data_IF_336416882516
#
_entry.id   IF_336416882516
#
_cell.length_a   1.000
_cell.length_b   1.000
_cell.length_c   1.000
_cell.angle_alpha   90.00
_cell.angle_beta   90.00
_cell.angle_gamma   90.00
#
_symmetry.space_group_name_H-M   'P 1'
#
loop_
_entity.id
_entity.type
_entity.pdbx_description
1 polymer ?
#
# COMPACT_ATOMS: atom_id res chain seq x y z
N UNK A 1 -23.65 -12.20 23.46
CA UNK A 1 -23.92 -10.90 23.05
C UNK A 1 -23.02 -9.99 23.66
N UNK A 2 -21.89 -9.28 22.85
CA UNK A 2 -20.70 -8.32 23.43
C UNK A 2 -20.79 -7.51 22.90
N UNK A 3 -20.81 -6.00 23.18
CA UNK A 3 -20.58 -4.82 22.59
C UNK A 3 -19.66 -4.67 21.99
N UNK A 4 -19.07 -4.71 21.15
CA UNK A 4 -18.29 -3.91 19.98
C UNK A 4 -18.54 -2.60 19.53
N UNK A 5 -17.98 -1.68 20.19
CA UNK A 5 -18.29 -0.04 20.13
C UNK A 5 -17.21 0.60 20.35
N UNK A 6 -16.08 -0.23 19.47
CA UNK A 6 -14.55 0.58 19.83
C UNK A 6 -14.33 1.41 18.00
N UNK A 7 -14.85 2.73 18.68
CA UNK A 7 -13.84 3.86 17.56
C UNK A 7 -12.79 3.76 17.38
N UNK A 8 -12.10 2.96 16.67
CA UNK A 8 -10.63 3.67 16.21
C UNK A 8 -10.57 4.72 16.13
N UNK A 9 -9.99 5.49 16.58
CA UNK A 9 -9.41 6.74 16.29
C UNK A 9 -8.31 6.64 15.47
N UNK A 10 -8.37 6.82 14.29
CA UNK A 10 -7.42 6.68 13.55
C UNK A 10 -6.78 7.99 13.60
N UNK A 11 -4.93 8.33 14.41
CA UNK A 11 -4.47 9.26 14.10
C UNK A 11 -4.70 9.82 12.49
N UNK A 12 -4.93 11.33 12.19
CA UNK A 12 -5.35 11.86 11.27
C UNK A 12 -3.49 12.04 10.76
N UNK A 13 -3.33 11.50 9.16
CA UNK A 13 -1.96 12.08 8.53
C UNK A 13 -1.90 13.35 8.62
N UNK A 14 -0.54 13.90 8.36
CA UNK A 14 -0.48 15.25 8.46
C UNK A 14 -0.91 15.94 7.13
N UNK A 15 -0.93 15.36 5.45
CA UNK A 15 -0.99 15.26 4.54
C UNK A 15 -3.08 15.28 4.66
N UNK A 16 -3.55 14.95 5.51
CA UNK A 16 -4.80 14.58 5.78
C UNK A 16 -5.69 15.95 6.17
N UNK A 17 -5.06 16.06 7.43
CA UNK A 17 -4.90 17.11 8.11
C UNK A 17 -5.43 18.62 7.07
N UNK A 18 -4.17 18.87 6.51
CA UNK A 18 -3.85 20.03 5.38
C UNK A 18 -4.46 20.16 4.26
N UNK A 19 -5.14 19.10 4.02
CA UNK A 19 -5.75 18.47 2.47
C UNK A 19 -7.56 19.71 2.96
N UNK A 20 -8.12 18.87 4.49
CA UNK A 20 -8.98 19.70 5.14
C UNK A 20 -9.18 20.80 5.09
N UNK A 21 -8.09 21.39 5.87
CA UNK A 21 -7.72 22.65 6.29
C UNK A 21 -7.77 23.56 5.02
N UNK A 22 -7.56 23.25 3.93
CA UNK A 22 -7.12 23.92 2.54
C UNK A 22 -8.85 24.31 1.75
N UNK A 23 -9.68 22.97 2.04
CA UNK A 23 -10.85 23.07 1.83
C UNK A 23 -11.39 23.64 3.06
N UNK A 24 -11.04 24.09 3.66
CA UNK A 24 -12.11 25.02 4.54
C UNK A 24 -11.59 26.53 4.50
N UNK A 25 -10.38 27.04 4.21
CA UNK A 25 -9.73 28.03 4.29
C UNK A 25 -8.09 28.31 3.97
N UNK A 26 -7.37 29.42 3.47
CA UNK A 26 -5.97 29.59 3.40
C UNK A 26 -5.93 29.58 4.50
N UNK A 27 -6.16 30.90 5.77
CA UNK A 27 -5.97 30.30 7.08
C UNK A 27 -5.78 29.45 7.97
N UNK A 28 -6.88 28.35 7.49
CA UNK A 28 -7.12 27.06 8.40
C UNK A 28 -6.14 26.45 7.52
N UNK A 29 -6.00 26.47 6.47
CA UNK A 29 -4.38 25.83 5.81
C UNK A 29 -2.98 26.35 6.49
N UNK A 30 -3.10 27.22 6.48
CA UNK A 30 -1.69 28.26 7.05
C UNK A 30 -1.69 27.82 8.40
N UNK A 31 -2.53 27.79 9.27
CA UNK A 31 -2.38 27.32 11.04
C UNK A 31 -2.20 26.08 11.11
N UNK A 32 -2.67 25.29 10.09
CA UNK A 32 -2.44 23.65 10.23
C UNK A 32 -1.24 23.19 9.77
N UNK A 33 -0.57 24.22 8.70
CA UNK A 33 0.75 23.98 8.51
C UNK A 33 2.25 24.34 9.26
N UNK A 34 1.66 25.54 9.98
CA UNK A 34 2.43 25.90 11.18
C UNK A 34 2.39 24.60 12.50
N UNK A 35 1.38 24.62 12.40
CA UNK A 35 1.01 23.41 13.28
C UNK A 35 1.70 22.10 13.57
N UNK A 36 1.75 21.19 12.00
CA UNK A 36 2.84 20.41 11.86
C UNK A 36 4.25 20.78 11.95
N UNK A 37 4.46 21.58 11.11
CA UNK A 37 5.85 22.27 11.07
C UNK A 37 6.37 21.97 12.22
N UNK A 38 5.80 22.90 13.35
CA UNK A 38 6.83 22.82 14.93
C UNK A 38 5.87 21.61 15.26
N UNK A 39 4.88 20.66 15.70
CA UNK A 39 4.96 19.42 15.76
C UNK A 39 5.96 18.25 15.33
N UNK A 40 6.40 18.35 13.85
CA UNK A 40 7.19 17.72 13.48
C UNK A 40 8.71 18.29 13.31
N UNK A 41 9.15 19.20 13.90
CA UNK A 41 10.11 20.11 14.31
C UNK A 41 10.70 20.28 12.81
N UNK A 42 9.92 20.86 11.50
CA UNK A 42 10.64 20.64 10.47
C UNK A 42 10.88 22.56 10.20
N UNK A 43 11.42 23.19 9.59
CA UNK A 43 11.90 24.12 9.75
C UNK A 43 12.04 24.68 8.31
N UNK A 44 11.27 26.07 8.13
CA UNK A 44 11.21 26.28 6.69
C UNK A 44 11.87 26.23 5.76
N UNK A 45 13.08 25.96 5.91
CA UNK A 45 14.31 26.10 4.70
C UNK A 45 14.09 24.42 4.15
N UNK A 46 13.93 23.48 5.32
CA UNK A 46 13.89 21.82 5.01
C UNK A 46 12.38 22.02 4.30
N UNK A 47 11.11 22.76 4.36
CA UNK A 47 10.16 22.75 3.85
C UNK A 47 10.21 22.73 2.48
N UNK A 48 10.59 24.02 2.24
CA UNK A 48 11.49 24.83 1.33
C UNK A 48 12.50 23.61 0.25
N UNK A 49 13.09 23.19 0.56
CA UNK A 49 14.12 22.18 -0.47
C UNK A 49 13.22 21.30 -0.42
N UNK A 50 12.62 20.52 0.23
CA UNK A 50 11.80 19.09 0.19
C UNK A 50 10.18 19.48 -0.81
N UNK A 51 9.92 20.33 -1.02
CA UNK A 51 8.71 21.05 -1.35
C UNK A 51 9.42 21.48 -2.84
N UNK A 52 10.44 22.15 -3.27
CA UNK A 52 10.83 22.82 -4.14
C UNK A 52 10.61 23.83 -4.40
N UNK A 53 9.69 24.57 -3.79
CA UNK A 53 8.95 25.89 -3.26
C UNK A 53 10.10 27.03 -2.98
N UNK A 54 10.21 28.27 -2.91
CA UNK A 54 10.95 29.33 -2.64
C UNK A 54 10.54 29.70 -1.26
N UNK A 55 11.22 29.58 -0.79
CA UNK A 55 11.27 30.17 1.28
C UNK A 55 10.44 31.24 1.34
N UNK A 56 10.36 32.34 0.22
CA UNK A 56 9.88 33.68 0.19
C UNK A 56 8.51 33.20 -0.41
N UNK A 57 7.99 32.61 -1.43
CA UNK A 57 6.89 31.83 -1.30
C UNK A 57 6.10 31.38 -0.37
N UNK A 58 6.89 30.29 0.52
CA UNK A 58 6.37 29.76 1.59
C UNK A 58 6.24 31.09 3.07
N UNK A 59 6.96 31.54 3.12
CA UNK A 59 6.91 32.45 4.02
C UNK A 59 5.68 33.46 4.07
N UNK A 60 4.92 33.50 2.41
CA UNK A 60 3.52 34.25 2.16
C UNK A 60 2.34 33.56 2.18
N UNK A 61 2.58 32.32 2.12
CA UNK A 61 1.87 31.42 2.35
C UNK A 61 1.27 31.16 3.76
N UNK A 62 2.48 30.75 4.23
CA UNK A 62 2.50 31.11 6.11
C UNK A 62 1.92 32.39 6.69
N UNK A 63 2.35 33.42 7.00
CA UNK A 63 2.40 34.97 7.24
C UNK A 63 1.20 35.50 6.90
N UNK A 64 0.80 35.11 5.16
CA UNK A 64 -0.16 36.13 4.52
C UNK A 64 -1.63 35.33 4.34
N UNK A 65 -1.72 34.07 4.94
CA UNK A 65 -2.70 32.96 4.34
C UNK A 65 -2.84 34.04 2.86
N UNK A 66 -1.98 33.68 1.64
CA UNK A 66 -1.95 33.82 0.43
C UNK A 66 -2.43 32.49 -0.22
N UNK A 67 -3.06 33.09 -1.23
CA UNK A 67 -4.04 31.74 -2.23
C UNK A 67 -3.17 30.99 -2.66
N UNK A 68 -3.19 29.59 -2.41
CA UNK A 68 -2.29 29.18 -3.43
C UNK A 68 -2.81 28.35 -4.82
N UNK A 69 -1.60 28.10 -5.75
CA UNK A 69 -1.94 27.29 -7.10
C UNK A 69 -1.77 25.89 -6.13
N UNK A 70 -2.79 24.95 -6.75
CA UNK A 70 -3.14 23.77 -6.88
C UNK A 70 -1.73 22.97 -7.15
N UNK A 71 -0.24 23.63 -7.55
CA UNK A 71 0.74 22.83 -7.95
C UNK A 71 1.84 23.48 -6.57
N UNK A 72 1.43 24.38 -6.09
CA UNK A 72 2.10 24.78 -4.30
C UNK A 72 1.36 23.53 -3.90
N UNK A 73 0.13 23.53 -3.84
CA UNK A 73 -0.74 22.67 -2.84
C UNK A 73 0.05 21.30 -2.86
N UNK A 74 -0.04 20.78 -4.25
CA UNK A 74 0.41 19.62 -4.59
C UNK A 74 1.70 19.00 -3.75
N UNK A 75 2.67 20.33 -4.23
CA UNK A 75 4.39 19.96 -3.79
C UNK A 75 4.31 20.02 -2.46
N UNK A 76 3.57 20.85 -1.15
CA UNK A 76 3.53 20.79 0.02
C UNK A 76 3.05 19.26 0.53
N UNK A 77 1.49 19.08 -0.06
CA UNK A 77 0.96 17.70 0.16
C UNK A 77 2.02 16.33 0.17
N UNK A 78 2.54 16.46 -1.23
CA UNK A 78 3.50 15.43 -1.68
C UNK A 78 5.15 15.07 -0.71
N UNK A 79 5.38 16.31 -0.16
CA UNK A 79 6.43 16.60 0.74
C UNK A 79 6.22 15.84 2.25
N UNK A 80 5.13 16.43 2.38
CA UNK A 80 4.23 15.74 4.03
C UNK A 80 3.88 14.33 4.19
N UNK A 81 3.34 14.02 2.58
CA UNK A 81 3.65 12.56 2.29
C UNK A 81 4.42 11.54 2.17
N UNK A 82 5.88 12.22 1.79
CA UNK A 82 6.94 11.32 1.62
C UNK A 82 7.60 11.21 2.92
N UNK A 83 7.29 12.31 3.90
CA UNK A 83 8.16 12.43 4.97
C UNK A 83 7.23 11.55 6.16
N UNK A 84 6.01 11.06 5.55
CA UNK A 84 5.42 9.83 6.11
C UNK A 84 5.73 8.44 5.97
N UNK A 85 6.24 8.40 4.67
CA UNK A 85 6.56 7.07 3.80
C UNK A 85 8.28 7.62 3.74
N UNK A 86 9.11 7.82 5.08
CA UNK A 86 10.56 7.25 5.02
C UNK A 86 10.69 6.29 4.09
N UNK A 87 10.69 5.88 2.74
CA UNK A 87 10.99 4.70 2.64
C UNK A 87 9.72 4.01 2.75
N UNK A 88 8.85 3.82 2.03
CA UNK A 88 8.23 3.32 1.95
C UNK A 88 8.53 1.74 1.60
N UNK A 89 8.52 0.69 2.80
CA UNK A 89 8.79 -0.95 2.97
C UNK A 89 7.26 -1.51 1.50
N UNK A 90 7.46 -1.73 0.48
CA UNK A 90 6.51 -1.83 -0.78
C UNK A 90 5.59 -3.23 -0.59
N UNK A 91 4.64 -3.21 0.50
CA UNK A 91 3.58 -3.94 0.68
C UNK A 91 3.04 -4.68 -0.46
N UNK A 92 3.35 -6.04 -0.89
CA UNK A 92 2.87 -7.23 -1.69
C UNK A 92 2.32 -8.27 -1.21
N UNK A 93 0.67 -7.92 -1.95
CA UNK A 93 -0.23 -9.42 -1.02
C UNK A 93 -0.32 -10.23 -1.98
N UNK A 94 0.09 -11.12 -1.28
CA UNK A 94 -0.22 -12.83 -1.83
C UNK A 94 -1.38 -13.32 -1.66
N UNK A 95 -1.65 -14.29 -2.48
CA UNK A 95 -3.19 -15.14 -2.73
C UNK A 95 -3.19 -16.13 -3.60
N UNK A 96 -2.53 -17.34 -2.54
CA UNK A 96 -2.18 -18.42 -2.54
C UNK A 96 -3.06 -19.62 -1.58
N UNK A 97 -3.21 -20.53 -2.26
CA UNK A 97 -3.15 -21.70 -1.31
C UNK A 97 -2.73 -21.88 -0.10
N UNK A 98 -2.62 -22.48 1.37
CA UNK A 98 -1.91 -22.52 2.43
C UNK A 98 -0.76 -23.31 1.85
N UNK A 99 -0.51 -24.79 1.51
CA UNK A 99 0.34 -25.12 0.59
C UNK A 99 1.42 -24.29 -0.10
N UNK A 100 1.27 -23.35 -0.89
CA UNK A 100 2.05 -22.51 -1.53
C UNK A 100 2.47 -21.36 -0.43
N UNK A 101 1.53 -20.65 0.39
CA UNK A 101 1.92 -19.64 1.42
C UNK A 101 3.34 -20.39 2.26
N UNK A 102 3.11 -21.50 2.82
CA UNK A 102 3.43 -22.21 3.50
C UNK A 102 5.22 -22.48 3.27
N UNK A 103 5.24 -22.37 2.00
CA UNK A 103 6.74 -22.67 0.90
C UNK A 103 7.95 -21.15 1.21
N UNK A 104 6.71 -20.17 1.91
CA UNK A 104 7.67 -18.72 1.72
C UNK A 104 8.18 -18.90 3.24
N UNK A 105 9.25 -18.77 3.42
CA UNK A 105 10.27 -18.54 4.78
C UNK A 105 10.61 -17.41 4.87
N UNK A 106 9.94 -16.19 4.04
CA UNK A 106 10.24 -14.61 5.04
C UNK A 106 9.40 -14.18 4.22
N UNK A 107 8.20 -13.49 5.20
CA UNK A 107 8.02 -12.48 5.17
C UNK A 107 8.39 -11.04 4.89
N UNK A 108 9.06 -10.79 4.86
CA UNK A 108 10.29 -9.51 4.39
C UNK A 108 11.28 -9.79 3.51
N UNK A 109 11.56 -9.03 2.64
CA UNK A 109 12.72 -9.72 1.61
C UNK A 109 13.22 -8.23 1.12
N UNK A 110 14.34 -8.04 0.67
CA UNK A 110 15.18 -6.91 -0.08
C UNK A 110 15.10 -7.24 -1.50
N UNK A 111 14.19 -6.42 -2.54
CA UNK A 111 14.42 -6.21 -4.09
C UNK A 111 14.76 -5.08 -4.44
N UNK A 112 16.20 -5.27 -5.20
CA UNK A 112 16.44 -3.90 -5.73
C UNK A 112 16.57 -2.71 -4.90
N UNK A 113 16.97 -3.12 -3.85
CA UNK A 113 17.41 -2.37 -2.70
C UNK A 113 16.45 -1.96 -2.05
N UNK A 114 15.17 -2.18 -2.61
CA UNK A 114 13.74 -1.72 -1.33
C UNK A 114 13.50 -2.43 -0.66
N UNK A 115 13.06 -3.07 0.68
CA UNK A 115 12.60 -3.86 1.73
C UNK A 115 10.82 -3.72 0.55
N UNK A 116 10.39 -5.24 1.64
CA UNK A 116 9.61 -5.84 0.54
C UNK A 116 8.52 -6.35 1.69
N UNK A 117 7.83 -6.07 2.16
CA UNK A 117 6.73 -6.64 2.92
C UNK A 117 5.74 -7.82 2.18
N UNK A 118 5.66 -9.00 2.87
CA UNK A 118 4.47 -9.93 2.13
C UNK A 118 3.54 -10.27 2.91
N UNK A 119 2.19 -9.34 2.65
CA UNK A 119 1.40 -9.98 3.37
C UNK A 119 0.21 -11.26 2.25
N UNK A 120 0.02 -12.37 3.33
CA UNK A 120 -0.33 -13.57 2.86
C UNK A 120 -1.98 -13.39 3.30
N UNK A 121 -2.38 -14.15 2.22
CA UNK A 121 -4.43 -14.48 2.06
C UNK A 121 -4.58 -15.68 1.45
N UNK A 122 -4.47 -16.48 2.40
CA UNK A 122 -4.54 -18.07 2.34
C UNK A 122 -6.15 -18.30 1.73
N UNK A 123 -6.24 -18.93 0.81
CA UNK A 123 -7.61 -19.10 0.12
C UNK A 123 -7.62 -21.01 0.00
N UNK A 124 -8.38 -21.01 -0.01
CA UNK A 124 -9.46 -22.65 -0.99
C UNK A 124 -10.10 -22.79 -1.67
N UNK A 125 -11.08 -21.26 -2.53
CA UNK A 125 -11.91 -21.09 -3.45
C UNK A 125 -11.80 -20.32 -4.79
N UNK A 126 -12.32 -20.09 -5.54
CA UNK A 126 -11.64 -18.68 -6.19
C UNK A 126 -12.66 -17.59 -5.83
N UNK A 127 -13.24 -18.00 -5.29
CA UNK A 127 -14.49 -16.94 -4.84
C UNK A 127 -13.89 -16.47 -2.92
N UNK A 128 -13.37 -17.03 -2.65
CA UNK A 128 -12.35 -16.56 -1.44
C UNK A 128 -11.25 -15.75 -1.67
N UNK A 129 -10.67 -16.24 -3.16
CA UNK A 129 -9.76 -15.03 -4.28
C UNK A 129 -10.20 -14.12 -4.37
N UNK A 130 -11.65 -13.69 -5.01
CA UNK A 130 -12.25 -12.45 -5.10
C UNK A 130 -12.35 -11.90 -3.64
N UNK A 131 -12.71 -12.50 -2.66
CA UNK A 131 -13.09 -11.63 -1.63
C UNK A 131 -11.38 -11.01 -0.88
N UNK A 132 -10.67 -12.23 -0.75
CA UNK A 132 -9.23 -11.83 -0.48
C UNK A 132 -8.52 -10.64 -1.14
N UNK A 133 -8.69 -10.49 -2.78
CA UNK A 133 -8.16 -9.82 -3.42
C UNK A 133 -8.64 -8.01 -3.21
N UNK A 134 -9.98 -8.33 -2.66
CA UNK A 134 -10.73 -6.73 -2.28
C UNK A 134 -10.61 -6.15 -0.85
N UNK A 135 -10.44 -7.28 0.18
CA UNK A 135 -9.46 -6.97 0.95
C UNK A 135 -7.89 -6.55 1.10
N UNK A 136 -7.40 -7.74 0.57
CA UNK A 136 -5.80 -6.76 -0.16
C UNK A 136 -5.84 -5.52 -0.32
N UNK A 137 -6.44 -5.36 -1.25
CA UNK A 137 -6.84 -3.50 -2.12
C UNK A 137 -7.01 -2.81 -0.45
N UNK A 138 -8.25 -3.24 0.28
CA UNK A 138 -8.91 -1.90 1.67
C UNK A 138 -7.44 -2.08 2.98
N UNK A 139 -6.15 -3.47 2.68
CA UNK A 139 -4.83 -3.08 3.59
C UNK A 139 -4.06 -2.95 2.28
N UNK A 140 -4.22 -1.48 1.65
CA UNK A 140 -2.72 -0.58 1.22
C UNK A 140 -2.26 -1.45 0.61
N UNK A 141 -1.79 -2.37 0.27
CA UNK A 141 -1.13 -3.06 -0.53
C UNK A 141 -0.58 -2.61 -2.02
N UNK A 142 0.82 -2.41 -2.26
CA UNK A 142 1.41 -2.04 -3.57
C UNK A 142 0.77 -2.80 -4.70
N UNK A 143 0.64 -4.25 -4.65
CA UNK A 143 0.33 -5.06 -5.42
C UNK A 143 0.11 -6.56 -5.03
N UNK A 144 -0.38 -7.17 -6.06
CA UNK A 144 -1.25 -8.49 -5.78
C UNK A 144 -0.43 -9.49 -6.60
N UNK A 145 0.23 -11.04 -6.14
CA UNK A 145 0.63 -12.14 -6.41
C UNK A 145 -0.15 -13.00 -6.24
N UNK A 146 -1.13 -13.86 -7.43
CA UNK A 146 -1.83 -14.91 -7.42
C UNK A 146 -1.68 -15.91 -8.64
N UNK A 147 -2.76 -16.90 -8.08
CA UNK A 147 -2.84 -17.94 -9.37
C UNK A 147 -3.23 -17.57 -10.48
N UNK A 148 -2.53 -17.96 -12.31
CA UNK A 148 -2.99 -17.56 -13.25
C UNK A 148 -4.60 -17.08 -13.16
N UNK A 149 -5.36 -18.65 -13.06
CA UNK A 149 -6.95 -18.17 -12.97
C UNK A 149 -7.95 -17.29 -12.32
N UNK A 150 -7.36 -16.96 -11.50
CA UNK A 150 -7.73 -15.36 -10.53
C UNK A 150 -7.39 -14.16 -11.41
N UNK A 151 -6.10 -14.40 -11.21
CA UNK A 151 -5.50 -13.39 -12.37
C UNK A 151 -6.71 -12.58 -13.22
N UNK A 152 -6.83 -13.30 -14.28
CA UNK A 152 -7.64 -13.11 -15.17
C UNK A 152 -9.17 -12.61 -14.87
N UNK A 153 -9.55 -13.05 -13.71
CA UNK A 153 -11.18 -12.37 -12.71
C UNK A 153 -10.93 -11.29 -12.69
N UNK A 154 -9.48 -10.71 -11.44
CA UNK A 154 -9.41 -9.54 -10.74
C UNK A 154 -8.58 -8.45 -11.32
N UNK A 155 -8.26 -8.48 -12.24
CA UNK A 155 -7.37 -7.55 -13.58
C UNK A 155 -9.07 -6.77 -13.86
N UNK A 156 -10.05 -7.25 -14.04
CA UNK A 156 -11.31 -6.58 -14.30
C UNK A 156 -11.48 -5.03 -13.61
N UNK A 157 -11.46 -5.26 -12.14
CA UNK A 157 -12.13 -4.72 -10.99
C UNK A 157 -11.07 -3.78 -10.42
N UNK A 158 -9.66 -4.76 -10.38
CA UNK A 158 -8.70 -4.17 -9.38
C UNK A 158 -7.55 -3.60 -9.82
N UNK A 159 -7.21 -2.07 -9.45
CA UNK A 159 -6.33 -1.24 -10.05
C UNK A 159 -5.32 -1.44 -9.50
N UNK A 160 -4.66 -1.67 -8.54
CA UNK A 160 -3.64 -2.46 -8.03
C UNK A 160 -2.58 -3.05 -8.90
N UNK A 161 -1.12 -3.22 -9.34
CA UNK A 161 -1.04 -4.77 -10.38
C UNK A 161 -0.86 -5.79 -9.92
N UNK A 162 -0.79 -6.79 -10.45
CA UNK A 162 -1.34 -7.79 -10.53
C UNK A 162 -0.14 -8.99 -11.09
N UNK A 163 0.30 -9.43 -10.72
CA UNK A 163 1.08 -11.15 -11.55
C UNK A 163 1.07 -12.22 -11.20
N UNK A 164 0.63 -13.11 -12.27
CA UNK A 164 0.30 -14.27 -11.84
C UNK A 164 2.13 -15.08 -11.09
N UNK A 165 1.60 -16.05 -10.49
CA UNK A 165 2.58 -17.18 -9.90
C UNK A 165 2.73 -17.81 -11.20
N UNK A 166 4.20 -18.21 -11.78
CA UNK A 166 4.64 -18.66 -12.81
C UNK A 166 4.82 -20.36 -12.28
N UNK A 167 4.25 -21.28 -13.00
CA UNK A 167 4.29 -22.87 -12.89
C UNK A 167 5.12 -23.04 -13.82
N UNK A 168 6.49 -24.34 -13.41
CA UNK A 168 7.11 -24.95 -14.74
C UNK A 168 6.61 -26.23 -14.95
N UNK A 169 7.43 -26.35 -15.70
CA UNK A 169 7.19 -28.03 -16.42
C UNK A 169 7.40 -29.26 -15.32
N UNK A 170 8.50 -29.14 -14.69
CA UNK A 170 8.77 -29.98 -13.70
C UNK A 170 8.01 -29.93 -12.58
N UNK A 171 7.31 -29.31 -12.47
CA UNK A 171 6.22 -28.87 -11.13
C UNK A 171 4.91 -30.23 -12.01
N UNK A 172 4.95 -29.88 -12.84
CA UNK A 172 3.15 -30.50 -13.97
C UNK A 172 3.92 -32.35 -14.03
N UNK A 173 4.80 -32.26 -14.26
CA UNK A 173 5.57 -33.36 -14.50
C UNK A 173 5.74 -34.22 -13.44
N UNK A 174 6.44 -34.03 -12.53
CA UNK A 174 6.25 -34.26 -10.55
C UNK A 174 4.64 -34.55 -10.51
N UNK A 175 4.16 -33.76 -10.78
CA UNK A 175 2.23 -33.92 -10.13
C UNK A 175 2.11 -35.02 -11.30
N UNK A 176 2.48 -35.68 -12.39
CA UNK A 176 2.03 -36.47 -13.13
C UNK A 176 2.16 -38.12 -12.69
N UNK A 177 3.90 -38.05 -12.25
CA UNK A 177 4.67 -39.13 -11.80
C UNK A 177 3.69 -39.67 -10.17
N UNK A 178 3.52 -38.65 -9.57
CA UNK A 178 2.98 -39.13 -8.43
C UNK A 178 1.22 -39.34 -8.56
N UNK A 179 0.57 -39.27 -9.73
CA UNK A 179 -0.30 -39.24 -10.06
C UNK A 179 -0.40 -41.43 -11.02
N UNK A 180 0.66 -41.54 -11.86
CA UNK A 180 0.69 -42.55 -12.37
C UNK A 180 1.25 -43.74 -10.90
N UNK A 181 2.05 -43.14 -9.91
CA UNK A 181 2.49 -44.36 -9.13
C UNK A 181 1.32 -44.93 -8.16
N UNK A 182 0.30 -43.92 -7.94
CA UNK A 182 -0.99 -43.71 -7.35
C UNK A 182 -2.17 -44.63 -7.77
N UNK A 183 -1.89 -44.85 -9.29
CA UNK A 183 -2.67 -45.47 -10.27
C UNK A 183 -2.02 -47.21 -10.14
N UNK A 184 -1.27 -47.10 -10.36
CA UNK A 184 -0.18 -48.47 -10.34
C UNK A 184 -0.39 -48.90 -8.89
N UNK A 185 -0.25 -48.13 -7.92
CA UNK A 185 -0.73 -48.98 -6.75
C UNK A 185 -1.70 -49.29 -6.26
N UNK A 186 -2.72 -49.31 -6.99
CA UNK A 186 -4.49 -49.62 -7.19
C UNK A 186 -4.63 -50.54 -7.76
N UNK A 187 -3.28 -51.32 -8.35
CA UNK A 187 -4.22 -52.37 -9.12
C UNK A 187 -3.24 -53.44 -9.08
N UNK A 188 -2.68 -53.41 -7.93
CA UNK A 188 -1.87 -54.64 -6.91
C UNK A 188 -2.85 -55.13 -5.90
#
# INVERSE_FOLDING_TARGET
MKRYGGEYMIEKSSYEELMEALLISNEAFSSTLRSIMKRRKISLKELSQGCGIPISTLNKIISEARDLRVSTFRAIINYFKSLENPSSDIVIGVIAARVCLDTLSKHQIIIKGKKVLIKEYPVATIEDAIINAIKATQDKVHGIVCAPIVASIIEKFIKVPIVSIKVGEENVLESIDILVDKILSQQS
#
